data_IF_724330130864
#
_entry.id   IF_724330130864
#
_cell.length_a   1.000
_cell.length_b   1.000
_cell.length_c   1.000
_cell.angle_alpha   90.00
_cell.angle_beta   90.00
_cell.angle_gamma   90.00
#
_symmetry.space_group_name_H-M   'P 1'
#
loop_
_entity.id
_entity.type
_entity.pdbx_description
1 polymer ?
#
# COMPACT_ATOMS: atom_id res chain seq x y z
N UNK A 1 -6.93 33.43 -19.26
CA UNK A 1 -6.23 32.22 -18.66
C UNK A 1 -6.56 31.37 -19.75
N UNK A 2 -5.31 29.69 -20.38
CA UNK A 2 -5.97 29.16 -20.83
C UNK A 2 -7.31 28.44 -19.93
N UNK A 3 -7.88 27.90 -20.91
CA UNK A 3 -9.34 27.19 -19.92
C UNK A 3 -8.94 25.97 -19.49
N UNK A 4 -9.61 25.69 -18.38
CA UNK A 4 -9.41 24.80 -17.35
C UNK A 4 -9.30 23.33 -18.45
N UNK A 5 -8.15 22.45 -18.14
CA UNK A 5 -8.55 21.23 -18.96
C UNK A 5 -9.11 20.05 -18.17
N UNK A 6 -9.33 20.62 -16.62
CA UNK A 6 -9.91 19.53 -15.56
C UNK A 6 -11.22 19.89 -15.52
N UNK A 7 -11.87 18.79 -14.88
CA UNK A 7 -13.46 18.94 -14.04
C UNK A 7 -13.05 19.06 -12.26
N UNK A 8 -12.33 17.95 -12.56
CA UNK A 8 -12.33 16.87 -11.18
C UNK A 8 -10.57 16.64 -10.99
N UNK A 9 -10.41 17.67 -9.68
CA UNK A 9 -9.05 17.58 -9.14
C UNK A 9 -8.79 16.40 -7.99
N UNK A 10 -7.54 15.53 -7.55
CA UNK A 10 -7.51 14.85 -6.19
C UNK A 10 -6.22 16.20 -5.56
N UNK A 11 -6.63 16.12 -4.85
CA UNK A 11 -5.64 16.91 -4.07
C UNK A 11 -5.32 17.16 -2.67
N UNK A 12 -3.62 16.37 -3.08
CA UNK A 12 -3.05 15.91 -1.75
C UNK A 12 -3.01 17.09 -0.32
N UNK A 13 -3.60 16.60 0.88
CA UNK A 13 -3.38 18.02 1.94
C UNK A 13 -2.19 17.06 2.83
N UNK A 14 -1.42 18.37 3.45
CA UNK A 14 -0.63 18.08 4.16
C UNK A 14 -0.86 16.41 5.10
N UNK A 15 0.71 15.94 5.86
CA UNK A 15 0.33 14.53 6.15
C UNK A 15 0.84 14.90 7.66
N UNK A 16 1.32 15.92 8.04
CA UNK A 16 1.81 16.67 9.61
C UNK A 16 2.02 18.37 9.77
N UNK A 17 2.58 18.81 9.05
CA UNK A 17 3.09 20.16 8.79
C UNK A 17 2.51 20.63 7.67
N UNK A 18 1.41 22.07 8.16
CA UNK A 18 0.90 22.35 7.00
C UNK A 18 1.25 23.30 6.20
N UNK A 19 2.48 23.42 6.29
CA UNK A 19 3.54 24.10 4.99
C UNK A 19 3.92 22.79 3.83
N UNK A 20 3.59 21.66 4.26
CA UNK A 20 3.71 20.47 2.99
C UNK A 20 2.61 20.75 1.92
N UNK A 21 1.83 21.40 2.04
CA UNK A 21 0.84 22.43 0.75
C UNK A 21 1.39 22.65 -0.41
N UNK A 22 1.24 22.15 -1.85
CA UNK A 22 1.76 22.65 -2.38
C UNK A 22 1.12 24.16 -2.93
N UNK A 23 1.83 24.95 -3.57
CA UNK A 23 1.17 26.06 -4.37
C UNK A 23 -0.11 25.81 -5.02
N UNK A 24 0.13 25.12 -6.18
CA UNK A 24 -0.82 24.59 -7.06
C UNK A 24 -2.20 24.22 -6.23
N UNK A 25 -2.13 23.07 -4.95
CA UNK A 25 -3.09 22.53 -4.46
C UNK A 25 -3.80 23.77 -3.93
N UNK A 26 -3.13 25.15 -3.01
CA UNK A 26 -3.96 26.47 -2.77
C UNK A 26 -4.66 26.85 -3.83
N UNK A 27 -3.76 27.02 -4.81
CA UNK A 27 -4.64 27.81 -6.11
C UNK A 27 -5.86 26.83 -6.47
N UNK A 28 -5.78 25.47 -6.70
CA UNK A 28 -6.78 24.85 -6.78
C UNK A 28 -7.95 24.96 -6.23
N UNK A 29 -7.65 24.33 -4.84
CA UNK A 29 -8.48 24.80 -3.88
C UNK A 29 -9.49 26.29 -3.26
N UNK A 30 -8.78 27.29 -4.28
CA UNK A 30 -9.15 28.37 -4.25
C UNK A 30 -10.39 28.61 -5.17
N UNK A 31 -9.87 27.76 -6.42
CA UNK A 31 -10.54 28.54 -7.71
C UNK A 31 -12.18 27.36 -7.75
N UNK A 32 -11.89 26.14 -7.36
CA UNK A 32 -12.98 25.07 -7.77
C UNK A 32 -14.38 25.13 -6.90
N UNK A 33 -15.24 25.07 -7.28
CA UNK A 33 -16.80 25.52 -7.10
C UNK A 33 -16.84 24.69 -5.72
N UNK A 34 -16.50 23.77 -5.95
CA UNK A 34 -16.71 22.53 -4.31
C UNK A 34 -15.30 22.02 -3.99
N UNK A 35 -15.49 21.43 -2.51
CA UNK A 35 -14.22 20.82 -1.72
C UNK A 35 -14.93 19.60 -1.51
N UNK A 36 -14.98 18.67 -1.95
CA UNK A 36 -15.28 16.79 -1.52
C UNK A 36 -14.02 16.04 -0.48
N UNK A 37 -14.26 16.20 1.22
CA UNK A 37 -13.31 16.09 1.65
C UNK A 37 -14.30 15.25 3.01
N UNK A 38 -13.23 13.92 3.44
CA UNK A 38 -13.88 13.29 4.18
C UNK A 38 -14.56 13.94 5.89
N UNK A 39 -13.96 14.46 6.58
CA UNK A 39 -14.11 15.70 7.65
C UNK A 39 -13.91 16.24 7.49
N UNK A 40 -14.88 17.55 7.07
CA UNK A 40 -15.00 19.10 7.10
C UNK A 40 -14.22 19.80 7.93
N UNK A 41 -14.70 19.21 9.26
CA UNK A 41 -14.22 19.71 10.48
C UNK A 41 -12.48 20.13 10.27
N UNK A 42 -12.01 18.91 9.92
CA UNK A 42 -10.24 19.18 9.38
C UNK A 42 -10.23 19.49 8.14
N UNK A 43 -10.89 19.54 7.65
CA UNK A 43 -10.44 20.21 5.86
C UNK A 43 -10.44 21.73 5.92
N UNK A 44 -11.73 22.39 7.45
CA UNK A 44 -11.80 23.53 7.50
C UNK A 44 -10.83 24.01 8.09
N UNK A 45 -9.85 23.81 9.26
CA UNK A 45 -8.42 24.33 9.83
C UNK A 45 -7.90 24.46 8.58
N UNK A 46 -7.17 23.60 7.92
CA UNK A 46 -6.67 24.12 6.49
C UNK A 46 -6.64 24.74 5.46
N UNK A 47 -8.60 25.20 5.59
CA UNK A 47 -8.92 26.10 4.33
C UNK A 47 -9.06 27.39 5.23
N UNK A 48 -8.84 27.56 6.71
CA UNK A 48 -8.83 29.17 7.06
C UNK A 48 -7.63 29.46 7.28
N UNK A 49 -6.69 28.50 7.22
CA UNK A 49 -5.20 28.77 7.56
C UNK A 49 -4.32 29.49 6.19
N UNK A 50 -5.21 28.89 4.96
CA UNK A 50 -4.59 29.52 3.66
C UNK A 50 -5.87 30.58 3.04
N UNK A 51 -7.03 31.56 3.67
CA UNK A 51 -8.08 31.98 3.72
C UNK A 51 -9.30 31.67 2.23
N UNK A 52 -8.73 30.47 2.03
CA UNK A 52 -9.62 29.68 1.04
C UNK A 52 -11.08 29.58 1.94
N UNK A 53 -12.04 30.25 1.07
CA UNK A 53 -13.44 29.84 1.56
C UNK A 53 -14.76 28.80 0.26
N UNK A 54 -14.13 28.00 -0.22
CA UNK A 54 -14.66 27.28 -1.09
C UNK A 54 -15.40 26.62 -0.18
N UNK A 55 -16.47 26.28 -0.87
CA UNK A 55 -17.69 25.05 0.19
C UNK A 55 -16.47 23.77 0.15
N UNK A 56 -17.07 23.34 1.62
CA UNK A 56 -16.76 21.94 2.03
C UNK A 56 -18.18 21.32 1.08
N UNK A 57 -18.11 19.83 1.20
CA UNK A 57 -18.93 18.38 0.88
C UNK A 57 -18.69 17.73 1.22
N UNK A 58 -19.63 17.11 2.88
CA UNK A 58 -18.81 15.51 3.46
C UNK A 58 -18.99 14.42 2.17
N UNK A 59 -17.79 13.78 2.01
CA UNK A 59 -17.24 12.95 0.95
C UNK A 59 -16.79 11.89 1.79
N UNK A 60 -17.13 10.73 2.15
CA UNK A 60 -16.87 9.47 3.22
C UNK A 60 -16.86 8.45 2.64
N UNK A 61 -16.87 7.00 3.09
CA UNK A 61 -16.33 5.70 2.31
C UNK A 61 -18.34 5.23 3.05
N UNK A 62 -18.60 5.66 4.03
CA UNK A 62 -20.08 5.39 4.36
C UNK A 62 -20.89 6.43 3.30
N UNK A 63 -20.72 7.33 2.75
CA UNK A 63 -21.92 8.44 1.96
C UNK A 63 -21.39 7.94 0.27
N UNK A 64 -20.34 7.88 -0.04
CA UNK A 64 -19.55 7.42 -1.38
C UNK A 64 -20.58 7.29 -2.32
N UNK A 65 -21.34 6.05 -2.12
CA UNK A 65 -22.19 6.20 -3.67
C UNK A 65 -23.53 7.06 -3.54
N UNK A 66 -24.13 7.47 -2.45
CA UNK A 66 -25.17 8.49 -2.54
C UNK A 66 -24.42 9.75 -2.96
N UNK A 67 -23.24 10.37 -2.80
CA UNK A 67 -22.69 11.28 -3.64
C UNK A 67 -22.46 11.34 -4.34
N UNK A 68 -21.89 10.37 -5.14
CA UNK A 68 -21.67 10.36 -7.09
C UNK A 68 -22.80 10.88 -7.81
N UNK A 69 -23.83 10.85 -7.54
CA UNK A 69 -24.76 11.63 -8.75
C UNK A 69 -25.06 12.62 -8.08
N UNK A 70 -24.56 13.45 -7.16
CA UNK A 70 -24.78 14.64 -6.58
C UNK A 70 -23.46 15.45 -7.35
N UNK A 71 -22.52 15.08 -7.36
CA UNK A 71 -21.12 15.30 -7.74
C UNK A 71 -21.18 15.03 -9.23
N UNK A 72 -21.77 14.59 -10.01
CA UNK A 72 -21.97 14.05 -11.55
C UNK A 72 -22.63 15.41 -12.22
N UNK A 73 -23.78 15.34 -11.73
CA UNK A 73 -25.07 16.41 -11.96
C UNK A 73 -24.34 17.75 -11.63
N UNK A 74 -23.40 18.04 -10.70
CA UNK A 74 -22.90 19.54 -10.62
C UNK A 74 -21.76 19.60 -11.84
N UNK A 75 -20.97 18.38 -12.35
CA UNK A 75 -19.94 18.89 -13.15
C UNK A 75 -20.54 18.58 -14.56
N UNK A 76 -21.66 17.95 -14.80
CA UNK A 76 -22.46 18.30 -16.41
C UNK A 76 -23.11 19.66 -16.51
N UNK A 77 -23.31 20.47 -15.48
CA UNK A 77 -23.28 21.51 -15.22
C UNK A 77 -22.53 22.94 -15.75
N UNK A 78 -20.76 22.49 -15.58
CA UNK A 78 -19.68 23.01 -15.76
C UNK A 78 -18.67 23.54 -14.77
N UNK A 79 -19.53 22.97 -13.45
CA UNK A 79 -18.44 23.06 -12.08
C UNK A 79 -17.21 22.43 -11.99
N UNK A 80 -16.32 22.42 -11.37
CA UNK A 80 -15.20 21.99 -10.82
C UNK A 80 -15.34 21.53 -9.47
N UNK A 81 -14.34 20.44 -9.07
CA UNK A 81 -14.78 19.95 -7.85
C UNK A 81 -13.26 19.60 -7.51
N UNK A 82 -12.63 19.76 -6.01
CA UNK A 82 -11.64 19.04 -5.73
C UNK A 82 -11.72 18.09 -4.79
N UNK A 83 -11.30 16.67 -4.38
CA UNK A 83 -11.66 16.20 -3.65
C UNK A 83 -9.91 16.01 -2.92
N UNK A 84 -9.88 16.45 -1.87
CA UNK A 84 -9.40 16.09 -0.44
C UNK A 84 -9.70 14.97 0.49
N UNK A 85 -8.62 14.38 1.02
CA UNK A 85 -8.53 13.43 2.57
C UNK A 85 -8.05 13.98 3.64
N UNK A 86 -7.95 13.58 4.88
CA UNK A 86 -8.07 14.73 6.26
C UNK A 86 -6.81 14.31 6.19
N UNK A 87 -5.40 13.65 5.51
CA UNK A 87 -3.92 13.72 5.68
C UNK A 87 -3.41 13.09 4.17
N UNK A 88 -2.97 14.02 3.35
CA UNK A 88 -1.75 13.35 2.51
C UNK A 88 -2.57 13.18 1.00
N UNK A 89 -2.09 12.57 0.19
CA UNK A 89 -2.63 11.90 -0.92
C UNK A 89 -3.65 11.35 -0.87
N UNK A 90 -4.96 11.66 -1.63
CA UNK A 90 -6.27 11.10 -1.66
C UNK A 90 -6.58 9.86 -2.29
N UNK A 91 -7.00 8.83 -1.75
CA UNK A 91 -7.42 7.16 -2.41
C UNK A 91 -5.99 6.53 -2.01
N UNK A 92 -5.29 7.08 -1.34
CA UNK A 92 -4.01 6.02 -0.80
C UNK A 92 -4.46 6.00 0.31
N UNK A 93 -5.27 4.65 0.88
CA UNK A 93 -6.39 4.36 1.90
C UNK A 93 -7.40 5.24 2.25
N UNK A 94 -7.73 6.01 1.29
CA UNK A 94 -8.95 6.64 1.50
C UNK A 94 -9.92 6.63 0.36
N UNK A 95 -10.92 7.10 0.93
CA UNK A 95 -12.24 6.67 0.15
C UNK A 95 -12.09 8.11 -1.58
N UNK A 96 -12.48 7.46 -2.62
CA UNK A 96 -12.37 8.05 -3.81
C UNK A 96 -12.69 6.91 -4.91
N UNK A 97 -12.23 5.84 -4.41
CA UNK A 97 -12.22 4.88 -5.68
C UNK A 97 -13.46 5.19 -6.33
N UNK A 98 -14.68 4.81 -5.98
CA UNK A 98 -16.05 4.88 -6.23
C UNK A 98 -16.65 6.26 -7.29
N UNK A 99 -15.91 7.31 -6.78
CA UNK A 99 -16.26 8.47 -7.63
C UNK A 99 -15.01 8.54 -9.10
N UNK A 100 -14.38 8.29 -8.88
CA UNK A 100 -13.11 8.11 -9.78
C UNK A 100 -13.47 7.15 -10.88
N UNK A 101 -14.40 5.98 -10.71
CA UNK A 101 -14.81 5.10 -11.68
C UNK A 101 -16.06 5.80 -12.30
N UNK A 102 -16.45 6.29 -11.87
CA UNK A 102 -17.83 6.69 -12.22
C UNK A 102 -17.35 8.45 -13.14
N UNK A 103 -16.49 9.06 -12.64
CA UNK A 103 -16.22 10.02 -13.94
C UNK A 103 -15.83 9.60 -14.74
N UNK A 104 -14.61 8.64 -14.59
CA UNK A 104 -13.99 7.78 -15.99
C UNK A 104 -15.02 7.42 -17.39
N UNK A 105 -15.83 6.79 -16.22
CA UNK A 105 -17.06 6.07 -16.88
C UNK A 105 -18.17 6.90 -18.15
N UNK A 106 -18.40 8.27 -17.22
CA UNK A 106 -19.12 9.54 -17.79
C UNK A 106 -18.50 10.62 -18.66
N UNK A 107 -17.02 10.50 -19.15
CA UNK A 107 -16.49 11.11 -19.84
C UNK A 107 -15.75 12.32 -19.14
N UNK A 108 -15.49 12.23 -18.12
CA UNK A 108 -15.44 13.36 -17.20
C UNK A 108 -13.36 13.76 -16.76
N UNK A 109 -12.86 14.70 -17.05
CA UNK A 109 -11.62 14.83 -17.05
C UNK A 109 -11.26 14.76 -15.47
N UNK A 110 -10.70 14.05 -15.51
CA UNK A 110 -9.92 14.21 -13.82
C UNK A 110 -8.57 13.99 -13.55
N UNK A 111 -7.57 14.89 -12.55
CA UNK A 111 -6.41 14.81 -12.31
C UNK A 111 -5.80 14.90 -10.83
N UNK A 112 -5.01 14.51 -10.89
CA UNK A 112 -4.14 14.56 -9.60
C UNK A 112 -2.73 15.42 -9.38
N UNK A 113 -3.11 16.12 -8.28
CA UNK A 113 -1.80 16.73 -8.19
C UNK A 113 -0.62 15.99 -7.33
N UNK A 114 0.50 16.46 -7.32
CA UNK A 114 1.61 16.04 -6.71
C UNK A 114 1.39 16.97 -5.44
N UNK A 115 1.84 15.95 -4.28
CA UNK A 115 1.98 16.43 -2.76
C UNK A 115 2.11 15.71 -2.41
N UNK A 116 2.06 15.96 -0.79
CA UNK A 116 2.24 15.54 0.30
C UNK A 116 2.04 13.73 0.43
N UNK A 117 2.59 12.58 0.99
CA UNK A 117 2.23 11.50 1.38
C UNK A 117 3.07 10.98 1.84
N UNK A 118 2.68 9.93 2.90
CA UNK A 118 3.44 9.37 3.82
C UNK A 118 4.42 8.43 3.58
N UNK A 119 3.73 7.29 2.49
CA UNK A 119 4.54 6.52 1.50
C UNK A 119 5.61 6.46 1.17
N UNK A 120 5.59 7.81 0.16
CA UNK A 120 6.72 8.07 -0.61
C UNK A 120 8.13 9.06 0.23
N UNK A 121 7.36 10.14 1.39
CA UNK A 121 8.40 10.58 2.52
C UNK A 121 8.65 9.66 3.20
N UNK A 122 8.35 8.30 3.38
CA UNK A 122 8.82 7.68 4.38
C UNK A 122 10.35 6.82 3.09
N UNK A 123 9.77 6.54 2.30
CA UNK A 123 10.51 5.51 1.47
C UNK A 123 12.44 6.56 1.13
N UNK A 124 11.79 7.81 1.15
CA UNK A 124 12.43 8.80 0.43
C UNK A 124 13.82 8.77 1.83
N UNK A 125 13.53 8.38 3.27
CA UNK A 125 14.44 8.76 4.65
C UNK A 125 14.60 7.35 5.04
N UNK A 126 14.57 6.42 4.13
CA UNK A 126 14.93 5.04 4.67
C UNK A 126 16.26 4.39 3.95
N UNK A 127 16.90 3.88 3.96
CA UNK A 127 18.10 3.16 3.39
C UNK A 127 17.53 1.82 2.75
N UNK A 128 17.96 1.71 1.66
CA UNK A 128 16.90 0.51 1.02
C UNK A 128 18.18 -0.04 -0.12
N UNK A 129 18.27 -1.39 -0.59
CA UNK A 129 18.79 -2.60 -1.13
C UNK A 129 18.41 -2.51 -2.11
N UNK A 130 16.84 -3.11 -2.21
CA UNK A 130 15.78 -2.98 -3.45
C UNK A 130 15.02 -1.86 -3.82
N UNK A 131 14.80 -1.20 -4.51
CA UNK A 131 14.44 -0.67 -5.16
C UNK A 131 13.43 -0.60 -5.70
N UNK A 132 12.62 -1.96 -5.62
CA UNK A 132 11.29 -2.26 -5.69
C UNK A 132 10.61 -2.25 -4.42
N UNK A 133 9.40 -2.19 -4.37
CA UNK A 133 8.40 -1.95 -3.08
C UNK A 133 7.38 -2.03 -3.33
N UNK A 134 6.45 -2.70 -2.32
CA UNK A 134 4.93 -2.90 -2.55
C UNK A 134 4.43 -1.99 -1.53
N UNK A 135 3.12 -1.76 -1.40
CA UNK A 135 2.21 -0.72 -0.60
C UNK A 135 1.09 -1.97 -0.69
N UNK A 136 1.03 -1.89 0.90
CA UNK A 136 0.13 -2.75 0.73
C UNK A 136 -1.50 -2.25 1.61
N UNK A 137 -1.47 -1.35 1.82
CA UNK A 137 -2.06 -0.55 2.87
C UNK A 137 -2.14 -0.20 4.29
N UNK A 138 -3.13 -0.75 4.88
CA UNK A 138 -3.13 -1.30 6.47
C UNK A 138 -2.94 -2.72 6.52
N UNK A 139 -1.68 -3.24 7.42
CA UNK A 139 -1.49 -4.17 7.49
C UNK A 139 -2.78 -5.27 8.16
N UNK A 140 -3.23 -6.42 7.92
CA UNK A 140 -4.29 -7.25 8.81
C UNK A 140 -3.93 -7.31 9.75
N UNK A 141 -5.27 -7.21 10.71
CA UNK A 141 -5.47 -7.99 11.99
C UNK A 141 -4.90 -9.19 12.73
N UNK A 142 -4.50 -10.41 12.21
CA UNK A 142 -4.77 -11.64 12.57
C UNK A 142 -3.20 -11.91 12.56
N UNK A 143 -2.50 -12.63 12.89
CA UNK A 143 -1.49 -13.30 12.65
C UNK A 143 -1.74 -13.75 11.22
N UNK A 144 -2.55 -15.21 11.06
CA UNK A 144 -2.44 -15.59 10.02
C UNK A 144 -3.03 -14.93 8.87
N UNK A 145 -3.36 -13.74 9.01
CA UNK A 145 -3.68 -12.94 7.65
C UNK A 145 -2.48 -11.59 7.58
N UNK A 146 -1.79 -11.52 8.50
CA UNK A 146 0.00 -10.91 8.18
C UNK A 146 0.54 -11.99 7.39
N UNK A 147 0.47 -12.80 7.96
CA UNK A 147 1.74 -14.11 7.26
C UNK A 147 0.95 -14.33 5.37
N UNK A 148 -0.09 -14.64 5.49
CA UNK A 148 -0.73 -14.76 3.92
C UNK A 148 -1.12 -13.26 3.32
N UNK A 149 -0.34 -12.16 4.11
CA UNK A 149 -0.23 -10.69 3.26
C UNK A 149 1.11 -10.78 2.45
N UNK A 150 2.28 -10.83 3.47
CA UNK A 150 3.03 -11.06 3.21
C UNK A 150 4.25 -12.05 2.70
N UNK A 151 3.02 -13.22 2.33
CA UNK A 151 3.56 -14.61 1.72
C UNK A 151 4.19 -14.06 0.07
N UNK A 152 4.01 -12.76 -0.64
CA UNK A 152 3.91 -12.84 -1.92
C UNK A 152 5.34 -11.71 -2.02
N UNK A 153 5.73 -11.48 -0.93
CA UNK A 153 6.83 -9.88 -1.06
C UNK A 153 7.41 -10.39 -0.47
N UNK A 154 8.28 -11.64 -0.46
CA UNK A 154 9.70 -11.50 0.69
C UNK A 154 10.96 -11.46 -0.37
N UNK A 155 11.11 -11.03 -1.54
CA UNK A 155 11.65 -10.45 -2.99
C UNK A 155 12.05 -9.09 -2.89
N UNK A 156 11.12 -8.53 -2.34
CA UNK A 156 10.36 -6.99 -2.93
C UNK A 156 10.68 -5.81 -0.93
N UNK A 157 10.74 -4.99 -1.10
CA UNK A 157 10.53 -4.18 0.14
C UNK A 157 8.90 -4.04 0.10
N UNK A 158 8.41 -4.06 1.26
CA UNK A 158 6.87 -4.06 1.62
C UNK A 158 6.87 -3.41 2.74
N UNK A 159 6.06 -2.06 2.14
CA UNK A 159 5.58 -0.80 3.28
C UNK A 159 3.52 -1.24 3.42
N UNK A 160 3.64 -0.39 4.65
CA UNK A 160 1.92 -0.55 5.33
C UNK A 160 2.22 -0.05 6.38
N UNK A 161 0.75 0.72 6.58
CA UNK A 161 0.29 1.04 7.77
C UNK A 161 -0.15 0.40 8.54
N UNK A 162 0.38 1.22 10.11
CA UNK A 162 -0.61 -0.05 11.36
C UNK A 162 -0.47 1.39 12.55
N UNK A 163 -1.47 0.81 13.16
CA UNK A 163 -2.02 1.52 14.77
C UNK A 163 -0.77 1.55 15.76
N UNK A 164 -0.56 2.77 16.04
CA UNK A 164 0.40 2.32 17.27
C UNK A 164 0.38 1.66 18.62
N UNK A 165 -1.04 1.53 18.62
CA UNK A 165 -1.17 0.07 19.28
C UNK A 165 -0.80 -1.49 19.67
N UNK A 166 -0.60 -1.60 18.31
CA UNK A 166 -0.48 -3.04 17.32
C UNK A 166 0.78 -3.08 17.10
N UNK A 167 1.63 -2.35 16.63
CA UNK A 167 3.09 -2.22 15.44
C UNK A 167 4.22 -3.00 15.96
N UNK A 168 3.86 -2.85 17.29
CA UNK A 168 5.58 -3.89 18.02
C UNK A 168 4.33 -5.33 17.94
N UNK A 169 3.54 -5.52 18.07
CA UNK A 169 3.31 -6.94 18.22
C UNK A 169 3.09 -7.52 16.61
N UNK A 170 2.94 -6.64 15.72
CA UNK A 170 2.86 -6.99 13.91
C UNK A 170 4.10 -7.52 13.93
N UNK A 171 5.27 -6.81 14.44
CA UNK A 171 6.72 -6.95 14.01
C UNK A 171 7.11 -8.33 14.32
N UNK A 172 6.51 -8.43 15.83
CA UNK A 172 6.91 -9.93 15.94
C UNK A 172 6.37 -10.81 15.65
N UNK A 173 5.39 -10.43 14.94
CA UNK A 173 4.53 -11.63 14.35
C UNK A 173 5.08 -11.91 13.11
N UNK A 174 5.76 -11.03 12.08
CA UNK A 174 6.66 -10.98 11.18
C UNK A 174 7.76 -11.76 11.10
N UNK A 175 8.14 -11.33 12.43
CA UNK A 175 10.05 -12.01 12.95
C UNK A 175 10.02 -13.21 13.18
N UNK A 176 8.40 -14.13 13.35
CA UNK A 176 8.30 -15.74 13.33
C UNK A 176 8.11 -16.32 11.71
N UNK A 177 7.82 -15.42 11.14
CA UNK A 177 7.35 -16.11 9.74
C UNK A 177 8.89 -15.47 9.26
N UNK A 178 9.77 -14.50 9.13
CA UNK A 178 10.70 -14.10 8.63
C UNK A 178 11.61 -13.57 9.68
N UNK A 179 12.60 -14.65 10.01
CA UNK A 179 13.60 -14.27 11.73
C UNK A 179 14.42 -13.07 11.71
N UNK A 180 15.16 -13.39 9.84
CA UNK A 180 16.26 -12.32 9.25
C UNK A 180 15.42 -11.04 9.04
N UNK A 181 14.53 -10.74 8.54
CA UNK A 181 13.96 -9.76 8.16
C UNK A 181 14.29 -8.57 9.14
N UNK A 182 14.99 -7.62 8.54
CA UNK A 182 15.12 -5.99 8.58
C UNK A 182 13.58 -4.97 8.63
N UNK A 183 13.46 -3.94 9.63
CA UNK A 183 12.60 -3.60 9.67
C UNK A 183 12.76 -1.45 9.77
N UNK A 184 12.23 -1.21 8.49
CA UNK A 184 12.00 -0.06 9.15
C UNK A 184 10.59 1.03 9.24
N UNK A 185 10.95 1.75 10.86
CA UNK A 185 9.60 2.60 11.24
C UNK A 185 9.86 3.98 11.05
N UNK A 186 8.82 4.69 10.88
CA UNK A 186 8.49 6.00 10.92
C UNK A 186 7.75 6.44 11.84
N UNK A 187 6.94 7.22 13.11
CA UNK A 187 6.57 7.36 13.59
C UNK A 187 6.30 9.50 13.49
N UNK A 188 4.86 9.92 13.35
CA UNK A 188 4.70 11.12 13.26
C UNK A 188 5.68 12.38 12.04
N UNK A 189 5.53 11.66 10.67
CA UNK A 189 6.22 12.00 9.72
C UNK A 189 5.74 13.38 9.56
N UNK A 190 6.71 14.79 9.20
CA UNK A 190 6.42 15.82 9.13
C UNK A 190 5.80 16.83 10.32
N UNK A 191 5.52 16.11 11.51
CA UNK A 191 5.44 16.54 12.98
C UNK A 191 6.72 17.06 13.93
N UNK A 192 6.13 17.18 14.58
CA UNK A 192 7.25 17.94 15.72
C UNK A 192 8.08 16.50 16.47
N UNK A 193 7.54 15.53 16.34
CA UNK A 193 7.55 14.59 17.02
C UNK A 193 8.10 12.91 16.17
N UNK A 194 8.53 13.88 15.04
CA UNK A 194 9.00 12.92 14.07
C UNK A 194 10.59 12.11 14.00
N UNK A 195 10.28 10.69 14.19
CA UNK A 195 11.41 9.63 14.29
C UNK A 195 11.22 8.38 13.16
N UNK A 196 12.59 8.42 12.80
CA UNK A 196 12.54 7.21 11.68
C UNK A 196 13.74 6.40 12.33
N UNK A 197 13.11 5.56 12.80
CA UNK A 197 14.08 3.95 13.04
C UNK A 197 14.26 2.26 12.06
N UNK A 198 15.45 2.15 12.56
CA UNK A 198 15.81 0.77 10.97
C UNK A 198 16.75 -0.14 11.97
N UNK A 199 16.37 -1.37 11.94
CA UNK A 199 16.82 -2.22 12.71
C UNK A 199 15.74 -3.74 12.15
N UNK A 200 16.54 -4.80 13.58
CA UNK A 200 15.98 -6.03 13.53
C UNK A 200 14.25 -5.09 14.59
N UNK A 201 13.76 -6.46 14.20
CA UNK A 201 12.57 -6.73 15.23
C UNK A 201 12.93 -6.29 16.59
N UNK A 202 14.07 -7.27 17.11
CA UNK A 202 14.65 -6.90 18.48
C UNK A 202 14.81 -5.46 19.17
N UNK A 203 15.85 -4.89 17.96
CA UNK A 203 15.56 -3.58 18.01
C UNK A 203 14.73 -2.55 18.14
N UNK A 204 13.90 -2.51 17.83
CA UNK A 204 12.64 -2.14 17.23
C UNK A 204 12.01 -1.92 18.40
N UNK A 205 11.36 -3.16 18.84
CA UNK A 205 10.61 -3.23 20.20
C UNK A 205 11.36 -3.31 21.58
N UNK A 206 12.74 -2.78 21.57
CA UNK A 206 13.15 -2.37 22.42
C UNK A 206 13.22 -1.40 22.69
N UNK A 207 13.01 -0.51 21.51
CA UNK A 207 13.54 1.01 21.66
C UNK A 207 12.03 1.44 21.83
N UNK A 208 10.78 0.43 21.54
CA UNK A 208 9.76 1.17 22.15
C UNK A 208 8.84 0.31 22.90
N UNK A 209 9.52 -0.39 23.58
CA UNK A 209 9.26 -1.22 25.06
C UNK A 209 8.29 -0.27 26.13
N UNK A 210 8.55 1.27 25.90
CA UNK A 210 7.31 1.96 27.02
C UNK A 210 6.08 2.40 26.13
N UNK A 211 6.35 1.56 24.45
CA UNK A 211 5.03 1.93 23.68
C UNK A 211 5.19 3.10 22.81
N UNK A 212 4.65 2.94 21.41
CA UNK A 212 4.76 4.17 20.29
C UNK A 212 3.57 4.88 20.40
N UNK A 213 3.49 5.85 19.94
CA UNK A 213 2.40 6.84 20.11
C UNK A 213 2.26 7.67 18.60
N UNK A 214 1.13 8.02 18.04
CA UNK A 214 1.47 8.49 16.75
C UNK A 214 0.58 7.72 15.57
N UNK A 215 0.88 8.58 14.12
CA UNK A 215 1.08 7.62 13.38
C UNK A 215 2.19 7.18 12.41
N UNK A 216 1.94 6.11 11.94
CA UNK A 216 3.15 5.04 12.27
C UNK A 216 3.22 4.40 10.36
N UNK A 217 4.31 4.64 9.73
CA UNK A 217 4.47 3.73 8.67
C UNK A 217 5.89 2.71 8.89
N UNK A 218 5.35 1.76 8.06
CA UNK A 218 6.33 0.74 8.68
C UNK A 218 7.08 -0.02 7.54
N UNK A 219 8.09 -0.91 7.32
CA UNK A 219 8.47 -1.40 5.81
C UNK A 219 8.94 -2.62 6.23
N UNK A 220 9.04 -3.69 6.08
CA UNK A 220 9.64 -4.94 5.81
C UNK A 220 10.72 -5.16 4.70
N UNK A 221 12.00 -5.05 5.14
CA UNK A 221 13.13 -5.66 3.84
C UNK A 221 12.81 -6.49 3.14
N UNK A 222 12.95 -6.69 2.10
CA UNK A 222 12.91 -7.76 1.12
C UNK A 222 13.96 -8.35 1.80
N UNK A 223 13.63 -9.98 1.92
CA UNK A 223 15.15 -10.81 2.37
C UNK A 223 15.85 -11.15 0.87
N UNK A 224 17.25 -10.96 1.80
CA UNK A 224 18.50 -11.40 1.05
C UNK A 224 18.56 -12.98 -0.36
N UNK A 225 17.88 -13.60 0.62
CA UNK A 225 17.88 -15.36 -0.08
C UNK A 225 16.44 -15.06 -0.06
N UNK A 226 15.42 -14.97 -1.04
CA UNK A 226 13.89 -15.25 -0.34
C UNK A 226 14.35 -16.59 -0.42
N UNK A 227 13.37 -17.05 0.27
CA UNK A 227 13.11 -18.92 0.65
C UNK A 227 11.83 -18.85 -0.05
N UNK A 228 11.53 -19.13 -0.92
CA UNK A 228 10.54 -19.54 -2.42
C UNK A 228 9.93 -20.44 -1.38
N UNK A 229 8.68 -19.92 -0.60
CA UNK A 229 7.68 -20.83 0.30
C UNK A 229 7.05 -21.03 -0.73
N UNK A 230 6.83 -22.44 -1.70
CA UNK A 230 6.06 -23.33 -2.30
C UNK A 230 6.54 -23.47 -4.02
N UNK A 231 8.20 -23.93 -3.96
CA UNK A 231 8.83 -24.46 -5.43
C UNK A 231 7.51 -25.52 -5.66
N UNK A 232 7.41 -26.23 -4.21
CA UNK A 232 6.49 -27.68 -4.99
C UNK A 232 5.29 -27.46 -5.44
N UNK A 233 4.27 -26.46 -4.96
CA UNK A 233 3.46 -26.04 -5.45
C UNK A 233 3.51 -25.26 -6.82
N UNK A 234 4.88 -24.60 -6.98
CA UNK A 234 4.63 -24.12 -8.91
C UNK A 234 5.56 -25.20 -9.49
N UNK A 235 6.09 -26.37 -9.14
CA UNK A 235 6.59 -27.21 -9.91
C UNK A 235 5.10 -28.08 -9.97
N UNK A 236 3.77 -28.52 -9.46
CA UNK A 236 3.21 -29.14 -9.36
C UNK A 236 2.36 -28.32 -10.72
N UNK A 237 1.87 -26.97 -10.72
CA UNK A 237 1.06 -26.37 -11.39
C UNK A 237 2.32 -26.44 -12.77
N UNK A 238 3.37 -26.15 -13.19
CA UNK A 238 3.69 -26.40 -14.12
C UNK A 238 4.21 -27.83 -14.96
N UNK A 239 3.89 -28.95 -14.53
CA UNK A 239 3.75 -30.20 -14.50
C UNK A 239 2.16 -30.22 -15.15
N UNK A 240 0.86 -29.70 -14.17
CA UNK A 240 -0.13 -29.43 -14.44
C UNK A 240 -0.78 -28.89 -15.90
N UNK A 241 -0.29 -28.30 -16.45
CA UNK A 241 0.78 -27.26 -18.00
C UNK A 241 1.51 -28.24 -18.59
N UNK A 242 1.74 -29.17 -18.69
CA UNK A 242 2.44 -29.66 -19.36
C UNK A 242 4.43 -29.35 -19.50
N UNK A 243 4.82 -29.04 -18.44
CA UNK A 243 5.73 -28.44 -18.69
C UNK A 243 7.28 -29.54 -18.36
N UNK A 244 7.69 -30.02 -19.17
CA UNK A 244 8.66 -31.30 -18.60
C UNK A 244 9.89 -30.69 -17.47
N UNK A 245 10.30 -31.55 -16.52
CA UNK A 245 10.99 -31.31 -15.93
C UNK A 245 12.72 -30.61 -15.71
N UNK A 246 13.04 -30.51 -16.92
CA UNK A 246 14.05 -30.09 -17.67
C UNK A 246 13.72 -28.11 -17.64
N UNK A 247 12.46 -28.16 -18.46
CA UNK A 247 11.99 -26.55 -18.52
C UNK A 247 11.39 -26.01 -17.13
N UNK A 248 10.91 -26.82 -16.64
CA UNK A 248 10.70 -26.34 -15.21
C UNK A 248 11.79 -25.82 -13.93
N UNK A 249 13.05 -26.58 -14.23
CA UNK A 249 13.91 -26.60 -13.63
C UNK A 249 14.55 -24.91 -14.31
N UNK A 250 14.81 -25.03 -15.64
CA UNK A 250 15.19 -23.65 -16.21
C UNK A 250 14.35 -22.46 -15.86
N UNK A 251 12.86 -22.72 -16.11
CA UNK A 251 12.05 -21.51 -15.67
C UNK A 251 12.06 -21.31 -14.00
N UNK A 252 12.12 -21.80 -12.92
CA UNK A 252 12.43 -21.60 -11.99
C UNK A 252 13.44 -21.12 -11.62
N UNK A 253 14.92 -21.66 -11.66
CA UNK A 253 16.06 -20.93 -11.53
C UNK A 253 16.11 -19.31 -12.15
N UNK A 254 15.73 -19.54 -13.20
CA UNK A 254 15.96 -18.10 -13.83
C UNK A 254 15.26 -17.08 -13.43
N UNK A 255 13.75 -17.12 -12.83
CA UNK A 255 12.62 -16.23 -12.18
C UNK A 255 13.35 -16.10 -10.90
N UNK A 256 13.65 -17.01 -10.35
CA UNK A 256 14.14 -17.51 -9.06
C UNK A 256 15.12 -17.14 -8.26
N UNK A 257 16.04 -17.13 -9.51
CA UNK A 257 17.55 -17.53 -8.71
C UNK A 257 18.02 -18.65 -7.98
N UNK A 258 17.21 -19.44 -8.26
CA UNK A 258 17.15 -20.96 -7.52
C UNK A 258 18.54 -21.99 -8.35
N UNK A 259 18.99 -22.72 -7.24
CA UNK A 259 20.07 -23.60 -8.06
C UNK A 259 19.26 -24.67 -9.21
N UNK A 260 19.80 -24.65 -10.33
CA UNK A 260 18.79 -25.86 -11.14
C UNK A 260 18.82 -27.17 -10.93
N UNK A 261 19.97 -27.83 -10.56
CA UNK A 261 20.00 -28.94 -10.10
C UNK A 261 19.57 -29.02 -8.95
N UNK A 262 19.40 -28.64 -7.62
CA UNK A 262 18.47 -28.42 -6.85
C UNK A 262 16.63 -28.41 -7.23
N UNK A 263 16.33 -27.64 -7.64
CA UNK A 263 14.66 -27.76 -8.60
C UNK A 263 15.10 -29.37 -9.26
N UNK A 264 15.94 -29.18 -10.05
CA UNK A 264 15.28 -31.05 -11.14
C UNK A 264 15.43 -32.02 -10.13
N UNK A 265 16.28 -32.21 -8.89
CA UNK A 265 16.21 -33.18 -7.80
C UNK A 265 14.73 -33.08 -7.16
N UNK A 266 14.62 -31.80 -6.80
CA UNK A 266 13.02 -31.79 -5.93
C UNK A 266 11.80 -32.31 -6.80
N UNK A 267 11.69 -32.07 -8.61
CA UNK A 267 11.21 -32.00 -9.01
C UNK A 267 10.78 -33.72 -8.90
N UNK A 268 12.05 -34.56 -9.04
CA UNK A 268 12.12 -36.42 -8.77
C UNK A 268 11.38 -36.83 -7.68
N UNK A 269 11.82 -36.04 -6.54
CA UNK A 269 11.16 -36.41 -5.32
C UNK A 269 10.03 -36.27 -5.02
N UNK A 270 9.22 -35.25 -5.65
CA UNK A 270 8.08 -34.74 -6.04
C UNK A 270 7.35 -36.28 -6.62
N UNK A 271 7.60 -36.93 -7.80
CA UNK A 271 7.18 -37.58 -8.84
C UNK A 271 7.45 -39.25 -8.02
N UNK A 272 8.08 -39.48 -7.05
CA UNK A 272 8.27 -40.56 -6.88
C UNK A 272 7.38 -40.36 -5.33
N UNK A 273 6.81 -39.81 -4.41
CA UNK A 273 5.95 -39.29 -3.62
C UNK A 273 4.59 -39.55 -4.37
N UNK A 274 3.65 -39.41 -5.54
CA UNK A 274 2.66 -39.40 -6.26
C UNK A 274 2.74 -40.86 -6.33
N UNK A 275 3.61 -41.71 -7.12
CA UNK A 275 3.47 -42.85 -7.71
C UNK A 275 3.52 -43.68 -6.30
N UNK A 276 3.70 -43.65 -4.93
CA UNK A 276 3.86 -44.35 -4.35
C UNK A 276 2.05 -44.18 -3.19
N UNK A 277 1.29 -43.58 -3.70
CA UNK A 277 0.24 -43.02 -3.34
C UNK A 277 -0.72 -43.94 -3.51
N UNK A 278 -0.82 -44.40 -4.90
CA UNK A 278 -1.73 -44.74 -5.93
C UNK A 278 -1.49 -46.71 -6.47
N UNK A 279 0.06 -46.78 -5.50
CA UNK A 279 -0.14 -48.33 -4.98
C UNK A 279 -0.89 -48.59 -3.93
N UNK A 280 -1.47 -47.66 -3.32
CA UNK A 280 -2.48 -48.41 -1.56
C UNK A 280 -3.65 -48.47 -2.36
N UNK A 281 -4.64 -48.38 -3.35
CA UNK A 281 -5.81 -48.41 -3.75
C UNK A 281 -6.00 -49.43 -4.32
N UNK A 282 -4.94 -50.90 -4.42
CA UNK A 282 -5.63 -51.68 -4.87
C UNK A 282 -5.51 -53.27 -4.38
N UNK A 283 -5.84 -53.43 -2.91
CA UNK A 283 -6.17 -54.42 -2.17
C UNK A 283 -7.50 -54.73 -1.66
N UNK A 284 -8.45 -55.20 -2.08
CA UNK A 284 -9.61 -55.54 -1.44
C UNK A 284 -11.05 -55.44 -2.04
#
# INVERSE_FOLDING_TARGET
>A
MPQRKFQFYIVPTPIGNIKDITLRAIETLKEVDFIACEDTRVTQKLLNHYDIRTKCISYHKYNERERVDFFLNELRTGKTIALVSDAGTPMICDPGGVIIQELVKNGFSVTSLPGACAVTTFLSSVPRSCEEFAFIGFIPRTEKQIEEALKNYTSINTVFYDSPARILKTIKVIQKVRPEAGFALARELSKLFEEVVTGSADEITQKFQGGIKGEIVCMVYADENPVITDVDFKIKKLQEKGFKAKEIAVILSTLYNLNKNEIYQKIFCLLYTSDAADDRISVD
#
